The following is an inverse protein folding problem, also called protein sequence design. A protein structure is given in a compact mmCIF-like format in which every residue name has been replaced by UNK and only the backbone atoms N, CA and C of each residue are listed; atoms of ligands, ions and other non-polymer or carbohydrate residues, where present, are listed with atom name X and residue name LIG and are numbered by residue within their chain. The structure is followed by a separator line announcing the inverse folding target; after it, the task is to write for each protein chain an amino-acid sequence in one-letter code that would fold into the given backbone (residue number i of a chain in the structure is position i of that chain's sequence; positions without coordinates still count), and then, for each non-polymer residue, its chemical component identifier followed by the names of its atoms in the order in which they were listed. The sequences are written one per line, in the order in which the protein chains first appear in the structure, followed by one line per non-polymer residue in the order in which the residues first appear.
data_IF_090794508892
#
_entry.id   IF_090794508892
#
_cell.length_a   1.000
_cell.length_b   1.000
_cell.length_c   1.000
_cell.angle_alpha   90.00
_cell.angle_beta   90.00
_cell.angle_gamma   90.00
#
_symmetry.space_group_name_H-M   'P 1'
#
loop_
_entity.id
_entity.type
_entity.pdbx_description
1 polymer ?
#
# COMPACT_ATOMS: atom_id res chain seq x y z
N UNK A 1 -37.51 -18.99 -1.26
CA UNK A 1 -35.68 -19.20 -0.64
C UNK A 1 -35.01 -17.92 -0.32
N UNK A 2 -34.35 -18.36 0.87
CA UNK A 2 -33.84 -16.67 0.92
C UNK A 2 -32.54 -15.98 0.73
N UNK A 3 -32.34 -14.51 -0.01
CA UNK A 3 -31.77 -14.31 -0.35
C UNK A 3 -29.81 -14.56 0.07
N UNK A 4 -29.90 -15.18 0.82
CA UNK A 4 -28.37 -15.74 0.79
C UNK A 4 -28.31 -17.00 0.52
N UNK A 5 -29.68 -17.78 0.03
CA UNK A 5 -29.68 -19.26 -0.36
C UNK A 5 -28.93 -19.18 -1.98
N UNK A 6 -29.73 -18.14 -2.59
CA UNK A 6 -29.47 -17.53 -4.15
C UNK A 6 -28.44 -17.65 -4.40
N UNK A 7 -27.83 -16.16 -3.85
CA UNK A 7 -26.39 -16.09 -3.44
C UNK A 7 -25.36 -17.26 -3.51
N UNK A 8 -25.75 -17.69 -2.71
CA UNK A 8 -24.85 -19.87 -2.53
C UNK A 8 -25.12 -20.36 -3.31
N UNK A 9 -26.29 -20.63 -4.22
CA UNK A 9 -26.28 -21.35 -5.35
C UNK A 9 -25.82 -20.44 -6.42
N UNK A 10 -26.26 -19.50 -6.67
CA UNK A 10 -25.81 -18.78 -7.83
C UNK A 10 -23.92 -18.62 -7.37
N UNK A 11 -22.63 -18.72 -6.80
CA UNK A 11 -22.00 -18.77 -6.65
C UNK A 11 -21.27 -20.58 -6.39
N UNK A 12 -22.01 -21.35 -6.40
CA UNK A 12 -21.68 -23.10 -6.96
C UNK A 12 -21.88 -23.10 -7.96
N UNK A 13 -22.66 -22.34 -8.70
CA UNK A 13 -23.03 -22.44 -10.04
C UNK A 13 -21.92 -22.10 -10.87
N UNK A 14 -21.24 -20.72 -10.78
CA UNK A 14 -20.47 -19.96 -11.08
C UNK A 14 -18.74 -20.44 -10.92
N UNK A 15 -18.75 -21.12 -9.50
CA UNK A 15 -17.63 -22.47 -9.54
C UNK A 15 -17.90 -23.44 -10.77
N UNK A 16 -18.92 -24.05 -11.06
CA UNK A 16 -18.72 -24.93 -11.60
C UNK A 16 -18.74 -24.76 -12.97
N UNK A 17 -19.20 -23.61 -13.81
CA UNK A 17 -18.83 -23.23 -15.04
C UNK A 17 -17.79 -23.13 -15.26
N UNK A 18 -17.10 -21.88 -14.16
CA UNK A 18 -15.35 -21.79 -14.19
C UNK A 18 -14.33 -23.13 -14.26
N UNK A 19 -14.86 -24.00 -13.47
CA UNK A 19 -14.16 -25.22 -13.57
C UNK A 19 -14.11 -25.96 -15.13
N UNK A 20 -15.54 -26.11 -15.61
CA UNK A 20 -15.78 -26.65 -16.55
C UNK A 20 -15.49 -25.76 -17.79
N UNK A 21 -15.71 -25.04 -18.43
CA UNK A 21 -14.82 -24.14 -18.86
C UNK A 21 -13.68 -23.25 -19.35
N UNK A 22 -13.10 -23.43 -18.19
CA UNK A 22 -11.96 -22.90 -18.65
C UNK A 22 -10.50 -23.95 -18.73
N UNK A 23 -10.05 -23.34 -19.65
CA UNK A 23 -9.53 -24.41 -20.65
C UNK A 23 -7.70 -24.98 -19.82
N UNK A 24 -8.01 -25.61 -18.74
CA UNK A 24 -6.94 -25.73 -18.16
C UNK A 24 -5.61 -26.41 -18.43
N UNK A 25 -5.99 -26.89 -20.03
CA UNK A 25 -4.85 -27.21 -20.50
C UNK A 25 -3.61 -25.75 -21.71
N UNK A 26 -4.33 -25.09 -21.81
CA UNK A 26 -4.11 -23.70 -21.95
C UNK A 26 -2.72 -23.09 -21.26
N UNK A 27 -1.76 -23.06 -21.90
CA UNK A 27 -0.01 -23.07 -20.99
C UNK A 27 -0.52 -21.41 -20.33
N UNK A 28 -1.34 -20.28 -21.01
CA UNK A 28 -1.61 -18.88 -19.96
C UNK A 28 -2.42 -19.13 -18.90
N UNK A 29 -3.26 -20.21 -18.89
CA UNK A 29 -4.21 -20.39 -17.52
C UNK A 29 -3.09 -21.03 -16.39
N UNK A 30 -2.25 -22.08 -16.96
CA UNK A 30 -1.18 -23.04 -16.21
C UNK A 30 -0.70 -21.97 -15.43
N UNK A 31 -0.34 -20.79 -16.01
CA UNK A 31 1.20 -19.89 -15.84
C UNK A 31 0.36 -19.17 -15.10
N UNK A 32 -0.63 -18.50 -15.09
CA UNK A 32 -1.61 -17.67 -14.15
C UNK A 32 -1.99 -18.16 -12.99
N UNK A 33 -2.47 -19.64 -12.79
CA UNK A 33 -2.75 -19.99 -11.95
C UNK A 33 -1.33 -20.56 -10.64
N UNK A 34 0.18 -21.05 -11.51
CA UNK A 34 1.01 -20.57 -10.83
C UNK A 34 1.44 -19.40 -10.21
N UNK A 35 1.07 -18.15 -10.75
CA UNK A 35 1.79 -17.10 -10.79
C UNK A 35 0.61 -16.38 -9.67
N UNK A 36 -0.64 -16.99 -9.37
CA UNK A 36 -1.51 -16.34 -8.64
C UNK A 36 -0.48 -17.23 -6.90
N UNK A 37 -0.59 -18.51 -6.84
CA UNK A 37 0.06 -18.93 -5.65
C UNK A 37 1.59 -18.44 -5.21
N UNK A 38 1.79 -18.60 -6.35
CA UNK A 38 3.58 -17.76 -6.17
C UNK A 38 3.53 -16.15 -5.62
N UNK A 39 2.39 -15.35 -6.51
CA UNK A 39 2.16 -14.55 -5.95
C UNK A 39 1.51 -14.31 -4.21
N UNK A 40 0.97 -15.11 -3.69
CA UNK A 40 0.57 -15.20 -2.06
C UNK A 40 1.35 -15.67 -1.35
N UNK A 41 2.36 -16.52 -1.96
CA UNK A 41 3.53 -16.95 -0.97
C UNK A 41 4.83 -15.65 -0.68
N UNK A 42 5.25 -15.00 -1.92
CA UNK A 42 5.70 -13.91 -1.69
C UNK A 42 4.96 -12.84 -0.96
N UNK A 43 3.99 -12.79 -1.34
CA UNK A 43 2.99 -11.81 -0.36
C UNK A 43 3.03 -12.38 1.31
N UNK A 44 3.26 -13.44 1.35
CA UNK A 44 3.06 -13.97 2.89
C UNK A 44 4.42 -13.90 3.46
N UNK A 45 5.04 -14.36 2.94
CA UNK A 45 6.36 -13.99 3.38
C UNK A 45 7.18 -12.57 3.68
N UNK A 46 6.69 -11.55 2.61
CA UNK A 46 7.25 -10.45 2.87
C UNK A 46 6.54 -9.46 3.28
N UNK A 47 5.01 -9.53 3.78
CA UNK A 47 4.24 -8.23 4.11
C UNK A 47 3.16 -8.64 4.75
N UNK A 48 3.34 -9.73 5.49
CA UNK A 48 2.28 -10.24 6.65
C UNK A 48 2.82 -10.23 7.67
N UNK A 49 4.21 -10.83 8.14
CA UNK A 49 4.18 -11.14 9.37
C UNK A 49 4.95 -9.52 9.20
N UNK A 50 5.77 -9.45 8.93
CA UNK A 50 6.56 -7.89 9.43
C UNK A 50 6.06 -6.54 8.81
N UNK A 51 4.49 -6.44 8.22
CA UNK A 51 4.11 -5.55 7.80
C UNK A 51 2.70 -5.75 7.99
N UNK A 52 1.79 -6.39 7.84
CA UNK A 52 0.24 -6.67 7.89
C UNK A 52 -0.19 -6.97 9.37
N UNK A 53 0.50 -7.64 10.14
CA UNK A 53 0.77 -7.79 11.82
C UNK A 53 0.81 -7.01 12.46
N UNK A 54 1.60 -6.08 12.60
CA UNK A 54 1.79 -4.93 13.08
C UNK A 54 1.14 -3.99 13.24
N UNK A 55 0.39 -3.26 11.73
CA UNK A 55 -0.73 -2.98 11.36
C UNK A 55 -1.87 -3.50 12.06
N UNK A 56 -1.93 -4.37 11.99
CA UNK A 56 -3.72 -5.20 12.46
C UNK A 56 -3.78 -4.78 13.63
N UNK A 57 -2.26 -4.70 14.83
CA UNK A 57 -2.39 -4.69 16.28
C UNK A 57 -2.02 -3.14 16.63
N UNK A 58 -1.82 -2.04 15.64
CA UNK A 58 -1.57 -0.70 15.72
C UNK A 58 -3.34 -0.30 15.52
N UNK A 59 -4.03 -0.91 14.83
CA UNK A 59 -5.65 -1.00 14.21
C UNK A 59 -6.05 -0.98 15.25
N UNK A 60 -6.34 -2.32 15.96
CA UNK A 60 -6.85 -2.67 17.18
C UNK A 60 -6.35 -1.73 18.45
N UNK A 61 -5.37 -1.03 18.71
CA UNK A 61 -4.94 -0.15 19.64
C UNK A 61 -6.04 1.15 19.51
N UNK A 62 -5.78 1.29 18.26
CA UNK A 62 -6.74 3.17 17.99
C UNK A 62 -7.79 2.59 18.38
N UNK A 63 -8.62 1.23 17.66
CA UNK A 63 -10.28 0.95 17.72
C UNK A 63 -9.89 1.43 19.70
N UNK A 64 -9.10 0.89 20.33
CA UNK A 64 -9.46 0.78 21.98
C UNK A 64 -9.25 1.91 22.61
N UNK A 65 -7.64 2.45 22.47
CA UNK A 65 -7.27 2.89 23.44
C UNK A 65 -7.30 4.49 22.88
N UNK A 66 -7.37 5.00 21.65
CA UNK A 66 -7.17 6.26 21.10
C UNK A 66 -9.19 6.50 21.62
N UNK A 67 -9.61 7.79 22.03
CA UNK A 67 -11.10 8.15 22.76
C UNK A 67 -11.58 8.52 21.30
N UNK A 68 -12.73 8.05 20.83
CA UNK A 68 -13.51 8.74 20.09
C UNK A 68 -13.64 10.45 19.71
N UNK A 69 -14.11 10.84 20.82
CA UNK A 69 -13.78 12.32 20.79
C UNK A 69 -12.49 13.07 20.75
N UNK A 70 -11.13 12.35 20.72
CA UNK A 70 -9.75 12.89 20.06
C UNK A 70 -10.16 12.46 18.44
N UNK A 71 -10.45 11.51 18.00
CA UNK A 71 -10.31 11.36 16.57
C UNK A 71 -11.74 12.13 15.63
N UNK A 72 -12.66 12.64 16.78
CA UNK A 72 -13.80 13.57 16.08
C UNK A 72 -13.34 14.80 16.43
N UNK A 73 -12.27 15.42 17.52
CA UNK A 73 -11.52 16.63 17.17
C UNK A 73 -10.77 16.97 16.07
N UNK A 74 -9.93 16.42 15.55
CA UNK A 74 -8.84 16.22 14.91
C UNK A 74 -8.87 15.82 13.59
N UNK A 75 -10.21 14.75 12.88
CA UNK A 75 -10.39 14.00 12.12
C UNK A 75 -11.87 14.22 12.01
N UNK A 76 -12.73 14.61 12.63
CA UNK A 76 -14.30 14.38 12.94
C UNK A 76 -14.82 15.67 11.77
N UNK A 77 -16.43 15.67 11.37
CA UNK A 77 -16.87 16.63 10.44
C UNK A 77 -16.38 17.73 10.47
N UNK A 78 -16.46 18.41 11.57
CA UNK A 78 -16.58 19.61 12.57
C UNK A 78 -15.16 20.03 12.34
N UNK A 79 -13.83 19.12 12.51
CA UNK A 79 -13.16 19.41 12.98
C UNK A 79 -12.22 20.61 11.44
N UNK A 80 -11.21 21.16 12.16
CA UNK A 80 -10.48 22.21 10.96
C UNK A 80 -10.03 21.62 9.92
N UNK A 81 -10.51 21.48 9.05
CA UNK A 81 -10.19 21.39 7.60
C UNK A 81 -8.35 21.20 6.97
N UNK A 82 -8.21 22.68 7.37
CA UNK A 82 -6.67 22.32 6.90
C UNK A 82 -6.01 21.87 8.25
N UNK A 83 -6.25 21.70 9.36
CA UNK A 83 -5.30 20.84 9.83
C UNK A 83 -5.70 19.30 9.58
N UNK A 84 -6.57 19.40 9.72
CA UNK A 84 -7.12 17.48 9.30
C UNK A 84 -6.42 17.17 7.95
N UNK A 85 -6.57 17.76 6.80
CA UNK A 85 -6.38 17.55 5.42
C UNK A 85 -4.38 17.38 5.75
N UNK A 86 -3.50 18.63 6.11
CA UNK A 86 -2.50 18.90 6.69
C UNK A 86 -1.87 17.46 7.56
N UNK A 87 -2.29 16.92 8.78
CA UNK A 87 -2.34 15.53 9.43
C UNK A 87 -2.56 14.23 8.49
N UNK A 88 -3.39 14.15 7.61
CA UNK A 88 -3.82 13.07 6.92
C UNK A 88 -3.00 13.15 5.85
N UNK A 89 -2.52 14.14 5.60
CA UNK A 89 -1.53 13.97 3.99
C UNK A 89 -0.34 14.00 4.63
N UNK A 90 0.19 14.35 5.58
CA UNK A 90 1.66 14.25 6.44
C UNK A 90 1.89 13.03 7.24
N UNK A 91 0.99 12.42 7.37
CA UNK A 91 1.22 11.10 8.19
C UNK A 91 1.29 9.75 7.31
N UNK A 92 1.12 10.04 6.14
CA UNK A 92 1.25 8.84 5.52
C UNK A 92 2.53 8.82 4.95
N UNK A 93 3.49 10.20 5.15
CA UNK A 93 4.89 10.29 4.27
C UNK A 93 5.85 9.46 6.20
N UNK A 94 5.22 10.30 7.14
CA UNK A 94 6.01 9.41 8.56
C UNK A 94 5.96 8.26 8.79
N UNK A 95 4.67 7.10 8.36
CA UNK A 95 4.52 6.01 9.00
C UNK A 95 5.27 5.30 7.59
N UNK A 96 5.55 5.75 7.07
CA UNK A 96 6.30 4.66 5.50
C UNK A 96 5.41 3.42 5.20
N UNK A 97 4.31 3.62 5.88
CA UNK A 97 3.24 2.72 5.06
C UNK A 97 3.09 2.20 3.65
N UNK A 98 2.79 0.63 3.31
CA UNK A 98 2.38 0.45 2.27
C UNK A 98 0.95 0.38 2.28
N UNK A 99 0.00 -0.29 0.67
CA UNK A 99 -1.21 -0.38 0.53
C UNK A 99 -1.88 -1.54 1.13
N UNK A 100 -1.26 -2.14 1.69
CA UNK A 100 -2.23 -3.06 2.95
C UNK A 100 -1.68 -3.04 4.35
N UNK A 101 -0.79 -1.95 4.99
CA UNK A 101 -1.17 -1.29 6.08
C UNK A 101 -2.02 -0.52 6.66
N UNK A 102 -1.72 0.62 5.48
CA UNK A 102 -2.95 1.63 5.28
C UNK A 102 -4.40 1.23 5.67
N UNK A 103 -4.51 -0.13 5.50
CA UNK A 103 -5.97 -0.41 5.19
C UNK A 103 -6.66 -1.04 7.09
N UNK A 104 -5.53 -1.55 7.63
CA UNK A 104 -6.05 -1.70 9.14
C UNK A 104 -5.98 -0.22 9.90
N UNK A 105 -5.29 0.70 9.69
CA UNK A 105 -5.20 2.18 9.84
C UNK A 105 -6.06 3.11 10.13
N UNK A 106 -6.87 2.63 7.94
CA UNK A 106 -7.73 3.34 7.70
C UNK A 106 -9.03 3.04 8.60
N UNK A 107 -9.35 1.52 8.61
CA UNK A 107 -10.40 1.06 9.56
C UNK A 107 -10.52 1.36 10.87
N UNK A 108 -9.25 1.25 11.31
CA UNK A 108 -9.10 1.69 12.80
C UNK A 108 -9.47 3.31 13.12
N UNK A 109 -9.22 3.92 11.77
CA UNK A 109 -9.89 5.80 12.43
C UNK A 109 -11.28 5.79 12.04
N UNK A 110 -11.47 5.01 10.82
CA UNK A 110 -13.08 4.94 10.26
C UNK A 110 -13.59 4.94 11.40
N UNK A 111 -13.76 3.70 12.17
CA UNK A 111 -14.61 2.68 12.96
C UNK A 111 -15.09 3.73 14.75
N UNK A 112 -13.90 5.11 14.04
CA UNK A 112 -13.40 6.00 15.41
C UNK A 112 -14.61 7.46 14.79
N UNK A 113 -15.38 7.35 14.03
CA UNK A 113 -15.46 8.13 13.78
C UNK A 113 -15.08 9.66 12.89
N UNK A 114 -13.51 8.72 12.15
CA UNK A 114 -12.97 10.20 11.36
C UNK A 114 -14.03 10.56 10.25
N UNK A 115 -13.99 11.99 9.78
CA UNK A 115 -14.51 12.17 8.78
C UNK A 115 -14.39 11.58 7.13
N UNK A 116 -15.24 11.24 6.40
CA UNK A 116 -14.85 10.94 5.01
C UNK A 116 -13.60 11.54 4.23
N UNK A 117 -13.85 12.72 4.26
CA UNK A 117 -12.27 13.52 3.61
C UNK A 117 -11.31 13.28 4.13
N UNK A 118 -11.00 13.25 5.26
CA UNK A 118 -9.57 13.05 6.00
C UNK A 118 -9.22 11.69 5.76
N UNK A 119 -10.26 11.03 6.15
CA UNK A 119 -10.16 9.30 6.18
C UNK A 119 -9.54 9.06 4.57
N UNK A 120 -9.91 9.36 3.81
CA UNK A 120 -9.56 9.20 2.37
C UNK A 120 -8.58 9.52 1.83
N UNK A 121 -8.03 11.13 2.97
CA UNK A 121 -6.68 11.82 2.66
C UNK A 121 -5.57 10.95 2.81
N UNK A 122 -6.02 10.43 4.10
CA UNK A 122 -5.05 9.77 4.83
C UNK A 122 -4.61 8.11 3.90
N UNK A 123 -5.92 7.83 3.91
CA UNK A 123 -5.67 6.00 2.66
C UNK A 123 -5.31 6.71 1.48
N UNK A 124 -5.16 7.48 0.95
CA UNK A 124 -4.67 7.58 -0.50
C UNK A 124 -2.69 8.13 -0.21
N UNK A 125 -2.58 9.20 1.27
CA UNK A 125 -1.52 9.75 0.79
C UNK A 125 -0.91 8.64 1.66
N UNK A 126 -0.33 7.04 2.29
CA UNK A 126 -0.21 6.37 3.19
C UNK A 126 1.11 5.56 2.21
N UNK A 127 0.52 5.14 1.27
CA UNK A 127 1.29 4.49 0.38
C UNK A 127 1.72 5.27 -1.05
N UNK A 128 1.01 6.31 -0.94
CA UNK A 128 1.73 7.09 -2.06
C UNK A 128 2.75 7.80 -2.20
N UNK A 129 3.51 8.77 -0.76
CA UNK A 129 3.80 9.46 -0.11
C UNK A 129 4.98 8.88 0.14
N UNK A 130 5.14 7.81 -0.17
CA UNK A 130 6.79 6.86 0.43
C UNK A 130 8.01 7.31 0.21
N UNK A 131 8.44 7.59 1.15
CA UNK A 131 9.70 8.73 0.80
C UNK A 131 11.05 8.21 0.01
N UNK A 132 11.21 6.52 0.02
CA UNK A 132 12.06 5.79 -0.73
C UNK A 132 11.86 5.09 -2.06
N UNK A 133 10.14 5.64 -2.38
CA UNK A 133 9.50 5.06 -3.47
C UNK A 133 9.77 6.09 -4.37
N UNK A 134 9.53 7.56 -3.68
CA UNK A 134 9.95 9.18 -4.45
C UNK A 134 11.56 9.13 -4.63
N UNK A 135 12.30 8.84 -3.83
CA UNK A 135 14.10 8.95 -4.30
C UNK A 135 14.43 7.90 -5.06
N UNK A 136 13.85 6.76 -5.39
CA UNK A 136 14.15 5.48 -5.92
C UNK A 136 13.35 6.05 -7.47
N UNK A 137 12.22 6.96 -7.55
CA UNK A 137 12.01 6.93 -9.04
C UNK A 137 12.52 8.29 -9.14
N UNK A 138 13.37 9.14 -8.64
CA UNK A 138 13.72 10.21 -9.16
C UNK A 138 15.45 10.16 -9.63
N UNK A 139 15.71 8.83 -9.45
CA UNK A 139 17.07 8.31 -9.73
C UNK A 139 17.30 7.23 -10.58
N UNK A 140 15.94 6.46 -10.80
CA UNK A 140 15.71 5.61 -11.68
C UNK A 140 15.34 5.79 -12.96
N UNK A 141 14.49 6.92 -13.08
CA UNK A 141 13.24 7.21 -13.88
C UNK A 141 13.29 8.94 -14.06
N UNK A 142 14.47 9.24 -13.68
CA UNK A 142 14.58 10.47 -13.86
C UNK A 142 14.17 11.98 -12.57
N UNK A 143 14.50 12.69 -12.29
CA UNK A 143 14.40 13.47 -10.96
C UNK A 143 12.67 14.47 -11.41
N UNK A 144 13.04 14.77 -12.76
CA UNK A 144 11.33 15.28 -12.84
C UNK A 144 10.02 14.66 -12.73
N UNK A 145 10.39 13.12 -12.73
CA UNK A 145 9.27 12.37 -12.51
C UNK A 145 8.66 12.04 -10.88
N UNK A 146 10.49 11.88 -10.61
CA UNK A 146 10.35 12.12 -8.78
C UNK A 146 9.25 13.26 -8.43
N UNK A 147 9.99 14.34 -8.55
CA UNK A 147 9.17 15.41 -7.97
C UNK A 147 7.93 15.71 -8.85
N UNK A 148 7.36 15.24 -9.60
CA UNK A 148 5.82 15.44 -10.13
C UNK A 148 5.26 13.76 -9.55
N UNK A 149 5.72 13.12 -9.10
CA UNK A 149 5.60 11.87 -8.38
C UNK A 149 5.13 12.55 -6.74
N UNK A 150 6.04 13.40 -6.33
CA UNK A 150 6.29 13.81 -5.08
C UNK A 150 5.14 15.06 -4.60
N UNK A 151 4.98 15.61 -5.72
CA UNK A 151 4.13 16.79 -5.83
C UNK A 151 2.28 16.69 -6.34
N UNK A 152 2.89 15.57 -6.53
CA UNK A 152 1.14 14.88 -7.51
C UNK A 152 0.48 14.31 -6.38
N UNK A 153 0.96 12.92 -5.53
CA UNK A 153 0.50 12.69 -4.44
C UNK A 153 0.10 13.73 -3.28
N UNK A 154 0.72 14.73 -2.72
CA UNK A 154 0.37 15.24 -1.63
C UNK A 154 -0.64 15.84 -2.24
N UNK A 155 -1.15 16.71 -3.58
CA UNK A 155 -2.12 17.34 -4.42
C UNK A 155 -3.38 16.56 -4.28
N UNK A 156 -2.88 15.48 -4.94
CA UNK A 156 -4.39 14.26 -5.22
C UNK A 156 -4.68 13.77 -3.91
N UNK A 157 -3.92 13.59 -2.63
CA UNK A 157 -4.44 13.38 -1.39
C UNK A 157 -5.36 14.14 -1.22
N UNK A 158 -5.35 15.28 -0.61
CA UNK A 158 -5.98 16.30 -0.28
C UNK A 158 -7.34 16.66 -1.64
N UNK A 159 -7.07 16.42 -2.94
CA UNK A 159 -8.25 17.07 -3.85
C UNK A 159 -9.17 15.70 -3.70
N UNK A 160 -8.39 14.30 -3.76
CA UNK A 160 -9.61 13.08 -3.56
C UNK A 160 -10.51 13.52 -2.12
N UNK A 161 -9.42 14.08 -1.11
CA UNK A 161 -10.62 13.27 0.43
C UNK A 161 -11.14 15.09 0.14
N UNK A 162 -10.95 16.30 -0.62
CA UNK A 162 -12.13 16.99 -0.27
C UNK A 162 -13.71 16.45 -1.28
N UNK A 163 -12.64 15.99 -2.35
CA UNK A 163 -14.37 15.61 -3.11
C UNK A 163 -14.89 14.49 -2.83
N UNK A 164 -14.84 13.27 -1.80
CA UNK A 164 -15.08 12.37 -1.34
C UNK A 164 -16.33 13.15 -0.30
N UNK A 165 -14.99 14.28 0.85
CA UNK A 165 -15.66 14.78 1.98
C UNK A 165 -17.57 16.04 1.28
N UNK A 166 -16.94 16.61 -0.24
CA UNK A 166 -18.30 16.95 -0.58
C UNK A 166 -19.35 15.80 -1.46
N UNK A 167 -18.85 15.03 -2.15
CA UNK A 167 -19.89 14.02 -2.80
C UNK A 167 -20.63 13.68 -1.42
N UNK A 168 -20.01 13.30 -0.03
CA UNK A 168 -20.56 12.70 1.45
C UNK A 168 -21.47 13.92 2.16
N UNK A 169 -21.55 14.89 1.90
CA UNK A 169 -21.25 16.05 2.61
C UNK A 169 -22.66 16.23 3.67
N UNK A 170 -24.19 15.19 2.73
CA UNK A 170 -24.98 15.29 3.56
C UNK A 170 -25.34 14.31 4.56
N UNK A 171 -24.50 12.74 4.25
CA UNK A 171 -24.43 11.54 5.33
C UNK A 171 -23.14 12.69 6.42
N UNK A 172 -22.34 12.94 6.34
CA UNK A 172 -21.13 13.90 7.13
C UNK A 172 -21.72 14.80 7.95
N UNK A 173 -22.57 15.36 7.22
CA UNK A 173 -23.84 16.03 8.36
C UNK A 173 -24.45 15.83 9.43
N UNK A 174 -25.40 14.72 8.75
CA UNK A 174 -26.21 13.92 9.48
C UNK A 174 -25.35 12.75 10.35
N UNK A 175 -24.38 12.36 10.30
CA UNK A 175 -23.37 11.35 11.36
C UNK A 175 -23.21 12.68 12.07
N UNK A 176 -22.85 14.16 12.50
CA UNK A 176 -22.18 14.95 13.31
C UNK A 176 -23.71 15.30 14.10
N UNK A 177 -24.91 14.82 13.77
CA UNK A 177 -25.55 15.19 14.44
C UNK A 177 -25.92 14.77 15.19
N UNK A 178 -26.32 13.31 14.48
CA UNK A 178 -26.33 12.27 15.41
C UNK A 178 -25.06 11.74 16.45
N UNK A 179 -23.87 12.30 16.36
CA UNK A 179 -23.19 12.16 17.11
C UNK A 179 -23.24 13.33 18.29
N UNK A 180 -23.73 14.38 18.11
CA UNK A 180 -23.84 15.59 18.69
C UNK A 180 -25.62 15.30 19.89
N UNK A 181 -26.48 14.55 19.21
CA UNK A 181 -27.53 13.92 19.99
C UNK A 181 -26.71 12.59 21.12
N UNK A 182 -25.81 11.86 21.30
CA UNK A 182 -25.23 11.33 22.13
C UNK A 182 -24.03 12.51 22.69
N UNK A 183 -25.24 13.01 24.23
CA UNK A 183 -23.84 13.75 24.77
C UNK A 183 -22.51 12.53 24.89
N UNK A 184 -21.34 12.73 24.63
CA UNK A 184 -19.75 12.77 24.79
C UNK A 184 -19.69 12.98 26.03
N UNK A 185 -20.50 12.23 27.38
CA UNK A 185 -19.85 11.76 28.11
C UNK A 185 -18.11 12.39 28.17
N UNK A 186 -17.49 13.22 28.80
CA UNK A 186 -16.02 13.47 28.82
C UNK A 186 -15.39 12.22 29.27
N UNK A 187 -15.36 11.26 28.93
CA UNK A 187 -14.50 10.04 29.29
C UNK A 187 -13.22 10.72 29.34
N UNK A 188 -12.53 11.20 30.30
CA UNK A 188 -10.91 10.85 30.67
C UNK A 188 -10.41 9.99 30.00
N UNK A 189 -9.59 10.06 29.05
CA UNK A 189 -8.54 8.95 28.70
C UNK A 189 -7.96 8.42 29.76
N UNK A 190 -7.99 6.81 29.58
CA UNK A 190 -7.51 6.27 31.12
C UNK A 190 -6.02 6.99 31.48
N UNK A 191 -5.13 6.99 30.13
CA UNK A 191 -3.77 7.36 30.47
C UNK A 191 -3.47 8.93 29.88
N UNK A 192 -2.61 9.34 30.60
CA UNK A 192 -2.24 10.61 30.02
C UNK A 192 -1.56 11.40 28.60
N UNK A 193 -1.98 11.76 27.78
CA UNK A 193 -1.55 11.68 26.09
C UNK A 193 -0.37 11.57 25.62
N UNK A 194 0.71 11.55 26.89
CA UNK A 194 2.41 11.18 26.54
C UNK A 194 2.64 9.85 26.62
N UNK A 195 1.73 8.78 27.44
CA UNK A 195 1.84 7.55 27.36
C UNK A 195 1.44 7.06 26.42
N UNK A 196 -0.07 7.27 26.06
CA UNK A 196 -0.08 6.82 24.72
C UNK A 196 0.56 7.47 23.32
N UNK A 197 1.39 8.64 23.01
CA UNK A 197 2.18 9.17 22.38
C UNK A 197 3.56 8.06 21.99
N UNK A 198 4.02 7.69 23.50
CA UNK A 198 5.12 6.79 23.42
C UNK A 198 4.69 5.25 22.97
N UNK A 199 3.47 5.18 23.56
CA UNK A 199 3.30 3.54 23.35
C UNK A 199 2.65 3.62 21.65
N UNK A 200 2.36 4.33 21.03
CA UNK A 200 1.57 4.52 19.78
C UNK A 200 3.14 4.42 18.77
N UNK A 201 4.06 5.65 19.41
CA UNK A 201 5.46 5.61 18.49
C UNK A 201 6.00 4.58 18.77
N UNK A 202 6.26 3.31 19.77
CA UNK A 202 7.16 2.29 19.46
C UNK A 202 6.66 1.07 19.06
N UNK A 203 5.39 1.47 18.90
CA UNK A 203 4.52 0.44 18.11
C UNK A 203 5.22 0.51 16.63
N UNK A 204 5.10 2.06 15.95
CA UNK A 204 5.30 2.23 14.65
C UNK A 204 6.56 2.35 14.46
N UNK A 205 7.56 2.20 15.18
CA UNK A 205 9.49 2.08 15.30
C UNK A 205 8.91 0.53 14.95
N UNK A 206 8.58 -0.61 15.51
CA UNK A 206 8.50 -1.69 15.52
C UNK A 206 8.34 -1.97 13.71
N UNK A 207 6.99 -1.71 13.08
CA UNK A 207 6.66 -1.43 11.62
C UNK A 207 7.56 -0.89 11.39
N UNK A 208 8.19 0.27 11.13
CA UNK A 208 8.90 1.01 10.49
C UNK A 208 10.17 -0.04 10.14
N UNK A 209 10.81 -0.06 11.47
CA UNK A 209 12.32 -0.97 11.58
C UNK A 209 12.34 -2.26 10.90
N UNK A 210 11.39 -3.31 11.40
CA UNK A 210 10.93 -4.79 10.48
C UNK A 210 10.64 -4.24 9.47
N UNK A 211 10.35 -2.95 8.38
CA UNK A 211 10.55 -3.24 7.05
C UNK A 211 11.24 -2.13 6.43
N UNK A 212 11.90 -1.97 7.03
CA UNK A 212 13.66 -1.07 6.63
C UNK A 212 13.54 -1.75 5.21
N UNK A 213 13.73 -0.90 4.26
CA UNK A 213 13.96 -1.27 3.25
C UNK A 213 15.25 -1.86 2.71
N UNK A 214 15.14 -2.69 1.80
CA UNK A 214 16.79 -2.95 1.19
C UNK A 214 17.04 -1.93 0.27
N UNK A 215 18.47 -1.41 1.01
CA UNK A 215 19.69 -0.50 0.36
C UNK A 215 19.67 -0.96 -1.39
N UNK A 216 19.26 0.31 -1.79
CA UNK A 216 19.41 0.09 -3.02
C UNK A 216 21.04 -0.19 -3.97
N UNK A 217 22.00 0.66 -3.18
CA UNK A 217 23.87 0.47 -3.25
C UNK A 217 23.97 -0.86 -3.02
N UNK A 218 24.51 -1.82 -3.92
CA UNK A 218 24.88 -3.56 -3.61
C UNK A 218 26.18 -3.83 -3.95
N UNK A 219 26.83 -4.67 -3.40
CA UNK A 219 28.28 -5.12 -3.89
C UNK A 219 28.16 -6.59 -4.21
N UNK A 220 28.28 -6.58 -5.11
CA UNK A 220 28.26 -8.03 -5.99
C UNK A 220 29.01 -8.60 -5.93
N UNK A 221 29.44 -9.79 -4.89
CA UNK A 221 30.53 -10.89 -5.52
C UNK A 221 30.26 -11.67 -5.97
N UNK A 222 31.03 -12.05 -7.44
CA UNK A 222 30.92 -13.31 -7.85
C UNK A 222 31.70 -14.35 -7.40
N UNK A 223 30.83 -15.19 -8.16
CA UNK A 223 32.14 -16.85 -7.74
C UNK A 223 33.45 -17.05 -8.19
N UNK A 224 33.88 -15.97 -9.17
CA UNK A 224 34.79 -15.96 -9.73
C UNK A 224 35.56 -14.90 -8.88
N UNK A 225 35.27 -14.40 -7.94
CA UNK A 225 36.48 -13.21 -6.86
C UNK A 225 35.71 -11.78 -6.90
N UNK A 226 35.38 -11.54 -8.77
CA UNK A 226 35.06 -10.16 -9.07
C UNK A 226 33.86 -9.43 -7.85
N UNK A 227 33.94 -8.37 -8.05
CA UNK A 227 33.27 -7.39 -7.15
C UNK A 227 32.85 -6.74 -7.96
N UNK A 228 30.95 -6.37 -8.12
CA UNK A 228 30.38 -5.27 -9.04
C UNK A 228 29.95 -4.27 -8.14
N UNK A 229 30.60 -3.49 -7.60
CA UNK A 229 29.57 -2.14 -7.15
C UNK A 229 28.40 -1.19 -8.20
N UNK A 230 27.06 -0.97 -7.17
CA UNK A 230 26.39 -0.11 -8.22
C UNK A 230 24.97 -0.55 -7.64
N UNK A 231 24.10 0.66 -8.35
CA UNK A 231 22.69 0.42 -7.59
C UNK A 231 21.89 -1.10 -8.57
N UNK A 232 21.32 -1.25 -7.47
CA UNK A 232 20.63 -2.34 -8.04
C UNK A 232 19.24 -2.18 -8.38
N UNK A 233 18.80 -2.56 -10.24
CA UNK A 233 17.97 -1.85 -10.62
C UNK A 233 16.85 -2.88 -10.44
N UNK A 234 16.95 -4.22 -11.14
CA UNK A 234 16.09 -5.37 -10.77
C UNK A 234 16.92 -6.76 -9.79
N UNK A 235 16.24 -7.38 -9.37
CA UNK A 235 16.40 -8.35 -8.95
C UNK A 235 15.36 -9.64 -9.13
N UNK A 236 15.67 -10.45 -9.90
CA UNK A 236 14.71 -11.88 -10.27
C UNK A 236 15.75 -13.54 -9.93
N UNK A 237 14.58 -14.39 -10.09
CA UNK A 237 14.96 -15.36 -10.48
C UNK A 237 16.38 -16.08 -10.90
N UNK A 238 16.54 -14.93 -11.93
CA UNK A 238 17.64 -15.73 -13.14
C UNK A 238 18.60 -14.73 -12.51
N UNK A 239 18.99 -13.91 -12.05
CA UNK A 239 20.24 -12.74 -11.44
C UNK A 239 19.79 -11.47 -10.84
N UNK A 240 20.76 -10.56 -11.16
CA UNK A 240 20.29 -9.09 -10.82
C UNK A 240 20.93 -8.21 -11.47
N UNK A 241 20.67 -7.00 -11.80
CA UNK A 241 21.21 -6.22 -13.05
C UNK A 241 21.45 -4.73 -11.61
N UNK A 242 22.74 -4.50 -12.17
CA UNK A 242 22.75 -3.78 -11.27
C UNK A 242 23.59 -2.52 -12.22
N UNK A 243 23.13 -1.14 -11.91
CA UNK A 243 23.68 -0.22 -12.60
C UNK A 243 25.05 0.33 -12.32
N UNK A 244 26.20 0.57 -12.79
CA UNK A 244 27.75 0.75 -12.24
C UNK A 244 27.40 1.93 -11.83
N UNK A 245 28.55 2.62 -11.35
CA UNK A 245 28.89 3.95 -10.90
C UNK A 245 28.92 4.83 -12.44
N UNK A 246 29.41 4.21 -13.45
CA UNK A 246 29.79 4.29 -14.71
C UNK A 246 28.43 4.71 -15.67
N UNK A 247 27.40 4.46 -14.94
CA UNK A 247 26.34 4.29 -15.67
C UNK A 247 25.89 2.97 -16.87
N UNK A 248 26.82 1.68 -16.68
CA UNK A 248 26.88 0.41 -17.59
C UNK A 248 26.18 -0.60 -16.54
N UNK A 249 25.18 -0.77 -17.48
CA UNK A 249 24.30 -1.76 -17.06
C UNK A 249 24.95 -3.66 -16.83
N UNK A 250 25.11 -3.86 -15.66
CA UNK A 250 25.63 -5.38 -15.51
C UNK A 250 24.88 -6.16 -15.04
N UNK A 251 24.63 -7.11 -16.34
CA UNK A 251 23.31 -8.35 -15.22
C UNK A 251 24.40 -9.49 -14.76
N UNK A 252 24.59 -9.70 -13.53
CA UNK A 252 24.64 -10.87 -12.65
C UNK A 252 24.00 -11.99 -12.60
N UNK A 253 24.65 -13.15 -13.53
CA UNK A 253 23.12 -14.27 -12.79
C UNK A 253 23.08 -14.39 -11.74
N UNK A 254 22.38 -15.30 -11.29
CA UNK A 254 21.79 -16.32 -9.67
C UNK A 254 22.75 -16.95 -9.39
N UNK A 255 23.05 -17.73 -10.83
CA UNK A 255 24.16 -18.43 -10.42
C UNK A 255 26.21 -18.04 -10.15
N UNK A 256 26.59 -17.28 -10.34
CA UNK A 256 27.27 -16.71 -10.21
C UNK A 256 27.30 -15.67 -9.37
N UNK A 257 26.10 -15.39 -8.33
CA UNK A 257 26.56 -14.84 -7.00
C UNK A 257 26.87 -15.33 -6.23
N UNK A 258 28.23 -15.08 -5.50
CA UNK A 258 28.93 -15.69 -4.26
C UNK A 258 28.13 -15.34 -3.43
N UNK A 259 28.03 -13.57 -2.69
CA UNK A 259 27.28 -13.04 -1.96
C UNK A 259 27.16 -11.81 -2.66
N UNK A 260 26.32 -11.27 -1.59
CA UNK A 260 25.40 -9.56 -1.82
C UNK A 260 25.56 -8.61 -0.58
N UNK A 261 26.42 -8.17 -0.65
CA UNK A 261 27.07 -7.21 0.22
C UNK A 261 25.98 -5.67 -0.44
N UNK A 262 25.82 -4.86 0.98
CA UNK A 262 25.31 -3.72 1.00
C UNK A 262 26.30 -2.82 1.50
N UNK A 263 26.32 -1.82 0.39
CA UNK A 263 27.40 -0.94 0.51
C UNK A 263 27.47 0.37 2.07
N UNK A 264 28.52 0.68 2.31
CA UNK A 264 28.62 1.64 3.88
C UNK A 264 28.01 2.29 4.02
N UNK A 265 27.39 3.25 4.95
CA UNK A 265 26.20 4.19 5.28
C UNK A 265 25.58 3.92 6.21
N UNK A 266 25.19 4.82 7.05
CA UNK A 266 23.76 4.88 8.01
C UNK A 266 22.74 4.16 7.93
N UNK A 267 21.93 4.00 6.30
CA UNK A 267 20.70 3.38 5.88
C UNK A 267 21.22 1.70 5.80
N UNK A 268 22.21 1.19 5.06
CA UNK A 268 22.76 0.08 5.36
C UNK A 268 23.11 -0.49 6.83
N UNK A 269 23.41 0.42 7.43
CA UNK A 269 23.75 0.05 8.93
C UNK A 269 22.46 -0.77 9.56
N UNK A 270 21.41 0.33 9.46
CA UNK A 270 19.97 0.42 10.11
C UNK A 270 19.21 -0.98 9.40
N UNK A 271 19.78 -1.50 7.95
CA UNK A 271 19.24 -2.61 7.35
C UNK A 271 19.36 -3.62 7.58
N UNK A 272 21.03 -3.78 8.02
CA UNK A 272 21.70 -5.35 8.98
C UNK A 272 20.87 -4.84 10.14
N UNK A 273 20.92 -4.29 10.94
CA UNK A 273 20.59 -4.49 12.42
C UNK A 273 19.13 -3.82 12.33
N UNK A 274 18.47 -3.96 11.35
CA UNK A 274 16.84 -3.74 11.78
C UNK A 274 16.01 -4.48 12.38
N UNK A 275 16.04 -6.22 12.55
CA UNK A 275 15.57 -6.90 13.29
C UNK A 275 15.99 -6.57 15.01
N UNK A 276 17.03 -6.53 15.04
CA UNK A 276 17.67 -6.44 16.66
C UNK A 276 17.14 -5.09 17.09
N UNK A 277 17.07 -3.73 16.28
CA UNK A 277 16.07 -2.66 16.68
C UNK A 277 14.84 -2.98 16.90
N UNK A 278 14.28 -3.41 16.09
CA UNK A 278 12.65 -4.19 16.11
C UNK A 278 12.67 -4.83 17.24
N UNK A 279 13.47 -5.35 17.85
CA UNK A 279 13.14 -6.40 18.79
C UNK A 279 13.38 -6.05 19.69
N UNK A 280 14.68 -4.74 19.57
CA UNK A 280 14.39 -3.51 21.29
C UNK A 280 13.11 -3.02 21.70
N UNK A 281 12.61 -2.58 20.42
CA UNK A 281 11.30 -1.91 20.58
C UNK A 281 10.25 -3.15 20.88
N UNK A 282 9.94 -4.17 20.64
CA UNK A 282 9.28 -5.16 21.40
C UNK A 282 9.50 -5.80 22.39
N UNK A 283 10.71 -5.40 22.82
CA UNK A 283 11.12 -5.69 24.98
C UNK A 283 10.36 -4.32 24.99
N UNK A 284 10.92 -3.37 24.64
CA UNK A 284 10.41 -2.21 25.34
C UNK A 284 8.48 -1.91 25.36
N UNK A 285 7.70 -2.54 24.36
CA UNK A 285 6.27 -2.75 23.58
C UNK A 285 5.88 -3.65 24.99
N UNK A 286 6.62 -4.61 25.29
CA UNK A 286 6.36 -5.88 26.48
C UNK A 286 6.43 -5.28 27.84
N UNK A 287 7.40 -4.05 28.19
CA UNK A 287 7.41 -3.46 28.94
C UNK A 287 6.44 -2.42 29.16
N UNK A 288 6.01 -1.93 28.68
CA UNK A 288 4.90 -0.96 28.48
C UNK A 288 3.56 -1.51 29.01
N UNK A 289 3.50 -2.38 28.00
CA UNK A 289 2.28 -3.65 28.09
C UNK A 289 1.94 -3.98 29.85
N UNK A 290 3.35 -4.32 30.49
CA UNK A 290 3.07 -5.49 31.87
C UNK A 290 2.92 -3.91 32.90
N UNK A 291 3.42 -2.68 32.40
CA UNK A 291 3.54 -1.22 33.44
C UNK A 291 2.69 -0.75 33.26
N UNK A 292 1.90 -0.32 31.99
CA UNK A 292 0.93 0.56 31.79
C UNK A 292 -0.35 0.09 31.64
N UNK A 293 -1.02 -0.98 31.50
CA UNK A 293 -1.91 -1.36 31.00
C UNK A 293 -2.58 -2.88 31.79
N UNK A 294 -3.67 -2.89 31.64
CA UNK A 294 -4.28 -3.78 32.58
C UNK A 294 -5.11 -5.20 31.86
N UNK A 295 -5.20 -6.40 32.43
CA UNK A 295 -5.42 -7.77 31.58
C UNK A 295 -7.03 -7.30 30.79
N UNK A 296 -7.60 -6.30 31.07
CA UNK A 296 -8.96 -6.68 30.54
C UNK A 296 -8.60 -5.35 29.37
N UNK A 297 -7.57 -4.99 29.16
CA UNK A 297 -7.59 -3.71 28.36
C UNK A 297 -6.92 -4.38 26.94
N UNK A 298 -5.88 -5.48 27.45
CA UNK A 298 -5.03 -6.19 26.75
C UNK A 298 -5.81 -7.52 25.51
N UNK A 299 -7.05 -7.64 26.65
CA UNK A 299 -8.15 -8.83 25.81
C UNK A 299 -8.83 -7.74 24.93
N UNK A 300 -9.40 -6.95 25.30
CA UNK A 300 -9.93 -5.77 24.27
C UNK A 300 -9.17 -5.45 22.92
N UNK A 301 -8.14 -5.33 23.71
CA UNK A 301 -7.20 -4.99 22.52
C UNK A 301 -6.77 -6.07 21.25
N UNK A 302 -6.92 -7.35 21.87
CA UNK A 302 -6.42 -8.61 21.61
C UNK A 302 -7.68 -8.87 20.16
N UNK A 303 -9.19 -8.69 21.18
CA UNK A 303 -10.15 -9.06 20.45
C UNK A 303 -10.68 -8.06 18.98
N UNK A 304 -10.38 -7.08 19.39
CA UNK A 304 -10.56 -5.89 18.41
C UNK A 304 -8.70 -6.09 16.98
N UNK A 305 -8.47 -6.56 17.65
CA UNK A 305 -6.90 -6.91 16.51
C UNK A 305 -7.27 -7.63 15.61
N UNK A 306 -7.94 -9.07 16.76
CA UNK A 306 -8.33 -10.35 15.70
C UNK A 306 -9.65 -9.96 14.89
N UNK A 307 -10.90 -9.11 15.19
CA UNK A 307 -11.98 -8.66 14.39
C UNK A 307 -11.28 -7.78 13.43
N UNK A 308 -10.32 -7.24 13.47
CA UNK A 308 -9.38 -6.50 11.77
C UNK A 308 -9.03 -7.71 11.16
N UNK A 309 -8.21 -8.91 11.50
CA UNK A 309 -8.07 -9.89 10.95
C UNK A 309 -8.71 -10.69 9.95
N UNK A 310 -9.55 -11.22 10.79
CA UNK A 310 -10.59 -11.57 10.27
C UNK A 310 -11.53 -11.14 9.36
N UNK A 311 -11.69 -9.69 9.29
CA UNK A 311 -12.27 -8.74 7.90
C UNK A 311 -11.08 -8.73 6.62
N UNK A 312 -9.89 -8.59 7.02
CA UNK A 312 -9.17 -7.88 5.84
C UNK A 312 -7.98 -9.01 5.14
N UNK A 313 -7.58 -10.05 6.22
CA UNK A 313 -6.82 -11.04 5.79
C UNK A 313 -7.55 -11.95 4.81
N UNK A 314 -8.73 -12.44 4.77
CA UNK A 314 -9.58 -13.38 3.95
C UNK A 314 -10.05 -12.79 2.62
N UNK A 315 -10.48 -11.52 2.81
CA UNK A 315 -10.29 -10.24 1.09
C UNK A 315 -8.98 -10.24 0.45
N UNK A 316 -8.01 -9.81 1.42
CA UNK A 316 -6.35 -9.83 1.06
C UNK A 316 -5.77 -10.68 0.23
N UNK A 317 -5.82 -11.96 1.05
CA UNK A 317 -6.09 -12.84 0.12
C UNK A 317 -6.59 -13.92 -0.88
N UNK A 318 -7.74 -13.42 -1.20
CA UNK A 318 -8.49 -13.43 -2.44
C UNK A 318 -7.87 -12.88 -3.23
N UNK A 319 -7.72 -11.39 -2.89
CA UNK A 319 -7.19 -10.40 -3.46
C UNK A 319 -5.72 -10.75 -4.67
N UNK A 320 -4.71 -10.80 -3.49
CA UNK A 320 -3.60 -11.39 -4.22
C UNK A 320 -3.85 -12.58 -5.09
N UNK A 321 -4.51 -13.73 -4.81
CA UNK A 321 -5.03 -14.81 -5.97
C UNK A 321 -5.35 -14.57 -6.98
N UNK A 322 -6.34 -13.53 -7.27
CA UNK A 322 -6.95 -12.89 -8.20
C UNK A 322 -5.93 -12.35 -9.16
N UNK A 323 -5.44 -11.12 -8.72
CA UNK A 323 -4.13 -10.22 -9.03
C UNK A 323 -3.32 -10.96 -9.55
N UNK A 324 -2.37 -12.07 -9.00
CA UNK A 324 -2.06 -12.97 -9.58
C UNK A 324 -2.00 -13.86 -10.49
N UNK A 325 -3.19 -14.76 -10.76
CA UNK A 325 -3.50 -14.94 -11.55
C UNK A 325 -3.80 -14.37 -13.44
N UNK A 326 -4.75 -12.74 -12.98
CA UNK A 326 -4.63 -12.01 -13.91
C UNK A 326 -3.20 -11.51 -14.52
N UNK A 327 -2.33 -10.97 -13.89
CA UNK A 327 -1.86 -9.73 -14.18
C UNK A 327 -0.13 -10.59 -13.70
N UNK A 328 -0.13 -11.73 -12.72
CA UNK A 328 1.47 -12.51 -12.47
C UNK A 328 2.06 -11.31 -11.65
N UNK A 329 3.39 -11.80 -11.36
CA UNK A 329 4.35 -10.97 -10.25
C UNK A 329 4.95 -10.12 -11.25
N UNK A 330 5.57 -8.81 -10.72
CA UNK A 330 6.00 -8.32 -11.45
C UNK A 330 7.52 -9.12 -12.00
N UNK A 331 7.21 -8.96 -13.18
CA UNK A 331 8.11 -9.06 -14.66
C UNK A 331 7.90 -10.76 -15.21
N UNK A 332 6.98 -10.79 -14.61
CA UNK A 332 6.54 -12.33 -14.93
C UNK A 332 5.02 -12.48 -15.86
N UNK A 333 4.73 -12.84 -16.84
CA UNK A 333 3.46 -12.93 -17.56
C UNK A 333 2.43 -13.94 -16.75
N UNK A 334 1.40 -13.52 -17.00
CA UNK A 334 0.10 -14.60 -16.58
C UNK A 334 -0.98 -14.24 -17.80
N UNK A 335 -2.44 -14.96 -17.21
CA UNK A 335 -3.00 -14.50 -18.20
C UNK A 335 -3.45 -13.47 -19.08
N UNK A 336 -3.23 -11.99 -18.90
CA UNK A 336 -2.98 -11.00 -19.34
C UNK A 336 -1.55 -10.58 -19.78
N UNK A 337 -0.45 -10.45 -21.09
CA UNK A 337 0.35 -10.11 -21.52
C UNK A 337 0.57 -8.66 -21.05
N UNK A 338 2.07 -8.88 -20.49
CA UNK A 338 2.04 -7.45 -20.27
C UNK A 338 2.87 -6.66 -21.62
N UNK A 339 3.31 -6.97 -22.33
CA UNK A 339 2.80 -6.81 -24.14
C UNK A 339 1.99 -6.13 -24.65
N UNK A 340 0.76 -6.64 -23.97
CA UNK A 340 -0.55 -5.84 -24.06
C UNK A 340 -1.07 -4.10 -23.79
N UNK A 341 -0.45 -4.86 -22.35
CA UNK A 341 -0.31 -3.17 -21.67
C UNK A 341 0.55 -2.35 -22.23
N UNK A 342 1.66 -2.74 -22.35
CA UNK A 342 2.91 -1.63 -23.06
C UNK A 342 2.00 -0.89 -24.65
N UNK A 343 1.38 -1.61 -25.07
CA UNK A 343 1.30 -1.22 -26.77
C UNK A 343 0.36 -0.24 -26.80
N UNK A 344 -0.24 0.09 -25.42
CA UNK A 344 -1.61 0.17 -25.09
C UNK A 344 -1.45 2.38 -24.82
N UNK A 345 -0.06 2.18 -24.16
CA UNK A 345 0.22 3.07 -22.91
C UNK A 345 1.44 4.09 -23.82
N UNK A 346 1.51 4.17 -24.97
CA UNK A 346 2.53 5.10 -25.63
C UNK A 346 1.84 6.72 -25.87
N UNK A 347 2.84 7.31 -26.00
CA UNK A 347 2.66 8.30 -26.05
C UNK A 347 1.99 9.06 -24.56
N UNK A 348 1.16 10.30 -24.61
CA UNK A 348 0.23 11.05 -23.88
C UNK A 348 -0.94 11.10 -23.79
N UNK A 349 -1.50 10.67 -24.52
CA UNK A 349 -3.17 10.41 -24.93
C UNK A 349 -3.68 10.74 -23.19
N UNK A 350 -5.03 10.64 -23.77
CA UNK A 350 -6.19 10.76 -22.23
C UNK A 350 -6.27 9.05 -22.60
N UNK A 351 -6.33 8.12 -23.44
CA UNK A 351 -6.66 6.93 -23.27
C UNK A 351 -5.47 6.22 -22.82
N UNK A 352 -4.11 6.67 -23.10
CA UNK A 352 -3.23 5.92 -22.47
C UNK A 352 -2.82 6.36 -21.21
N UNK A 353 -2.89 7.56 -20.62
CA UNK A 353 -2.83 8.24 -19.21
C UNK A 353 -3.75 6.91 -18.59
N UNK A 354 -5.36 7.29 -19.08
CA UNK A 354 -6.44 6.42 -18.25
C UNK A 354 -6.16 4.99 -17.95
N UNK A 355 -5.69 4.13 -19.51
CA UNK A 355 -5.39 2.31 -19.03
C UNK A 355 -3.97 2.37 -18.23
N UNK A 356 -3.46 3.47 -18.14
CA UNK A 356 -2.25 3.67 -17.17
C UNK A 356 -2.61 3.56 -15.95
N UNK A 357 -3.81 4.28 -15.54
CA UNK A 357 -3.97 4.93 -14.15
C UNK A 357 -5.27 3.51 -13.77
N UNK A 358 -5.92 2.95 -14.60
CA UNK A 358 -6.23 2.13 -14.21
C UNK A 358 -5.66 0.06 -14.24
N UNK A 359 -4.49 0.23 -15.19
CA UNK A 359 -3.78 -0.96 -15.00
C UNK A 359 -2.97 -0.64 -13.41
N UNK A 360 -2.49 0.30 -13.13
CA UNK A 360 -1.96 0.70 -12.02
C UNK A 360 -2.69 0.51 -10.52
N UNK A 361 -4.31 0.60 -10.68
CA UNK A 361 -5.35 0.37 -9.59
C UNK A 361 -5.73 -1.28 -9.92
N UNK A 362 -5.58 -2.00 -11.00
CA UNK A 362 -5.83 -3.13 -10.42
C UNK A 362 -4.29 -4.07 -10.32
N UNK A 363 -3.70 -3.47 -10.90
CA UNK A 363 -2.33 -4.12 -9.75
C UNK A 363 -1.46 -4.20 -8.68
N UNK A 364 -1.30 -5.44 -7.86
CA UNK A 364 -0.77 -5.45 -7.04
C UNK A 364 0.98 -4.96 -6.97
N UNK A 365 1.60 -3.88 -6.62
CA UNK A 365 2.56 -3.64 -6.67
C UNK A 365 3.51 -3.80 -5.23
N UNK A 366 4.49 -4.13 -4.83
CA UNK A 366 4.78 -3.68 -4.15
C UNK A 366 5.50 -2.63 -3.89
N UNK A 367 5.50 -1.39 -2.83
CA UNK A 367 6.15 -0.01 -2.82
C UNK A 367 6.93 0.14 -4.00
N UNK A 368 8.01 -0.71 -3.98
CA UNK A 368 9.76 -0.28 -4.47
C UNK A 368 9.86 -1.14 -5.70
N UNK A 369 8.86 -1.90 -6.34
CA UNK A 369 9.02 -3.07 -7.49
C UNK A 369 8.13 -2.41 -8.36
N UNK A 370 7.40 -1.24 -8.79
CA UNK A 370 6.78 -0.64 -9.64
C UNK A 370 7.87 -0.02 -10.48
N UNK A 371 8.82 0.75 -9.88
CA UNK A 371 9.46 1.71 -10.49
C UNK A 371 10.52 1.12 -11.10
N UNK A 372 11.40 -0.20 -11.03
CA UNK A 372 12.01 -1.03 -12.13
C UNK A 372 10.92 -1.44 -13.59
N UNK A 373 9.94 -1.98 -13.15
CA UNK A 373 8.73 -2.24 -13.91
C UNK A 373 8.39 -0.89 -15.33
N UNK A 374 8.09 0.22 -14.30
CA UNK A 374 8.00 1.31 -15.03
C UNK A 374 9.46 1.85 -15.78
N UNK A 375 10.60 1.52 -15.69
CA UNK A 375 11.93 1.47 -16.17
C UNK A 375 11.89 0.38 -17.62
N UNK A 376 11.32 -0.66 -16.75
CA UNK A 376 10.86 -1.78 -18.45
C UNK A 376 10.04 -1.49 -19.18
N UNK A 377 8.59 -0.39 -19.25
CA UNK A 377 7.60 0.00 -19.76
C UNK A 377 8.05 1.28 -20.39
N UNK A 378 8.79 2.05 -19.64
CA UNK A 378 9.39 3.62 -20.45
C UNK A 378 10.46 3.03 -21.64
N UNK A 379 11.28 2.26 -21.32
CA UNK A 379 11.92 0.77 -22.91
C UNK A 379 11.51 0.86 -23.28
N UNK A 380 9.99 0.66 -23.67
CA UNK A 380 9.65 0.31 -24.36
C UNK A 380 8.38 0.55 -25.30
N UNK A 381 8.80 2.10 -24.79
CA UNK A 381 7.97 2.94 -25.15
C UNK A 381 6.47 3.70 -24.62
N UNK A 382 6.91 3.22 -23.91
CA UNK A 382 5.80 4.11 -22.76
C UNK A 382 5.81 5.44 -22.38
N UNK A 383 4.76 6.23 -22.17
CA UNK A 383 5.00 7.90 -22.47
C UNK A 383 5.43 7.82 -20.91
N UNK A 384 5.71 9.28 -21.06
CA UNK A 384 6.12 9.68 -19.12
C UNK A 384 4.93 10.08 -18.46
N UNK A 385 3.65 10.83 -19.36
CA UNK A 385 2.53 11.06 -18.82
C UNK A 385 2.02 9.64 -17.99
N UNK A 386 1.74 8.48 -18.48
CA UNK A 386 1.08 7.63 -18.39
C UNK A 386 1.66 6.71 -17.18
N UNK A 387 3.09 6.78 -17.21
CA UNK A 387 4.09 6.77 -16.58
C UNK A 387 3.79 7.36 -15.23
N UNK A 388 3.53 8.79 -14.75
CA UNK A 388 3.36 9.27 -14.02
C UNK A 388 1.69 8.78 -13.33
N UNK A 389 0.58 8.69 -14.05
CA UNK A 389 -0.46 8.31 -13.52
C UNK A 389 -0.32 7.24 -13.45
N UNK A 390 0.13 6.32 -13.79
CA UNK A 390 0.52 4.71 -13.05
C UNK A 390 1.39 5.09 -11.52
N UNK A 391 1.85 5.86 -11.36
CA UNK A 391 2.74 5.84 -10.30
C UNK A 391 1.87 6.56 -8.96
N UNK A 392 0.88 7.25 -9.73
CA UNK A 392 -0.24 8.02 -8.74
C UNK A 392 -1.35 7.07 -8.04
N UNK A 393 -1.69 6.18 -9.00
CA UNK A 393 -3.15 5.17 -9.39
C UNK A 393 -2.07 4.13 -8.31
N UNK A 394 -1.42 3.74 -8.64
CA UNK A 394 -0.86 2.13 -8.38
C UNK A 394 -0.78 2.29 -6.68
N UNK A 395 0.40 2.82 -6.26
CA UNK A 395 0.11 2.67 -4.77
C UNK A 395 -0.72 3.18 -3.74
N UNK A 396 -1.38 3.52 -4.30
CA UNK A 396 -3.18 3.95 -3.45
C UNK A 396 -4.09 2.67 -4.12
N UNK A 397 -3.62 2.11 -5.09
CA UNK A 397 -5.44 1.00 -5.24
C UNK A 397 -4.50 -0.06 -5.52
N UNK A 398 -4.98 -1.43 -5.50
CA UNK A 398 -4.89 -2.69 -5.87
C UNK A 398 -6.14 -3.02 -5.80
N UNK A 399 -6.46 -4.03 -7.12
CA UNK A 399 -7.41 -5.30 -6.86
C UNK A 399 -7.41 -6.07 -5.30
N UNK A 400 -6.82 -6.56 -4.27
CA UNK A 400 -6.64 -6.82 -2.95
C UNK A 400 -7.42 -5.57 -2.02
N UNK A 401 -7.07 -4.36 -2.29
CA UNK A 401 -7.20 -3.04 -1.46
C UNK A 401 -8.64 -2.90 -1.62
N UNK A 402 -8.89 -3.00 -2.95
CA UNK A 402 -10.53 -2.08 -2.87
C UNK A 402 -11.58 -3.05 -2.52
N UNK A 403 -11.23 -4.92 -2.52
CA UNK A 403 -11.94 -5.64 -1.89
C UNK A 403 -12.06 -5.61 -0.28
N UNK A 404 -11.23 -5.37 0.32
CA UNK A 404 -11.20 -4.25 1.50
C UNK A 404 -11.66 -3.71 1.91
N UNK A 405 -11.88 -2.63 1.34
CA UNK A 405 -12.49 -1.15 1.55
C UNK A 405 -13.59 -1.35 1.28
N UNK A 406 -14.08 -2.12 0.17
CA UNK A 406 -15.53 -2.42 0.19
C UNK A 406 -16.31 -2.98 1.64
N UNK A 407 -15.07 -3.84 2.31
CA UNK A 407 -15.92 -4.19 3.46
C UNK A 407 -15.82 -3.70 4.51
N UNK A 408 -15.36 -2.64 4.38
CA UNK A 408 -15.46 -1.25 5.33
C UNK A 408 -15.91 -0.25 5.16
N UNK A 409 -16.42 0.46 3.82
CA UNK A 409 -16.90 1.46 3.59
C UNK A 409 -18.16 1.06 2.74
N UNK A 410 -18.27 0.61 2.35
CA UNK A 410 -19.26 -0.03 1.63
C UNK A 410 -18.82 -0.12 0.15
N UNK A 411 -19.64 -0.73 -1.04
CA UNK A 411 -19.22 -0.04 -2.65
C UNK A 411 -19.38 0.47 -2.82
N UNK A 412 -20.33 1.83 -3.01
CA UNK A 412 -20.52 3.08 -2.98
C UNK A 412 -19.56 3.80 -2.91
N UNK A 413 -19.11 3.70 -1.78
CA UNK A 413 -18.11 4.92 -1.51
C UNK A 413 -16.43 4.48 -1.97
N UNK A 414 -16.94 3.16 -2.03
CA UNK A 414 -15.35 2.21 -2.54
C UNK A 414 -14.91 2.62 -4.05
N UNK A 415 -15.96 2.46 -4.98
CA UNK A 415 -16.01 2.68 -6.26
C UNK A 415 -16.01 4.33 -6.35
N UNK A 416 -16.84 5.41 -5.67
CA UNK A 416 -16.48 6.62 -5.82
C UNK A 416 -15.32 7.28 -5.57
N UNK A 417 -14.49 6.44 -4.60
CA UNK A 417 -12.78 6.97 -4.09
C UNK A 417 -11.79 6.02 -5.45
N UNK A 418 -12.19 4.91 -5.59
CA UNK A 418 -11.50 4.16 -7.22
C UNK A 418 -11.45 4.94 -8.27
N UNK A 419 -12.78 5.79 -8.42
CA UNK A 419 -13.08 6.35 -10.02
C UNK A 419 -12.25 7.51 -9.48
N UNK A 420 -12.68 8.72 -8.64
CA UNK A 420 -11.98 9.61 -8.30
C UNK A 420 -10.10 9.14 -8.45
N UNK A 421 -9.76 8.33 -7.76
CA UNK A 421 -8.17 8.36 -7.60
C UNK A 421 -7.85 8.06 -9.45
N UNK A 422 -8.56 7.56 -10.22
CA UNK A 422 -8.08 7.31 -11.45
C UNK A 422 -8.15 8.08 -12.58
N UNK A 423 -9.20 8.73 -12.21
CA UNK A 423 -9.82 10.03 -12.94
C UNK A 423 -8.93 11.20 -12.93
N UNK A 424 -8.33 11.47 -11.36
CA UNK A 424 -7.06 12.31 -11.45
C UNK A 424 -6.04 11.46 -11.45
N UNK A 425 -5.44 10.80 -11.42
CA UNK A 425 -4.25 10.29 -11.82
C UNK A 425 -4.05 10.54 -12.96
N UNK A 426 -5.57 10.08 -13.92
CA UNK A 426 -4.99 9.99 -15.42
C UNK A 426 -4.75 12.01 -15.48
N UNK A 427 -5.60 12.81 -15.54
CA UNK A 427 -5.63 14.10 -15.28
C UNK A 427 -4.29 14.55 -14.95
N UNK A 428 -3.34 14.10 -14.18
CA UNK A 428 -2.38 14.37 -13.66
C UNK A 428 -1.51 14.07 -14.25
N UNK A 429 -1.35 12.94 -14.99
CA UNK A 429 -0.50 12.65 -16.22
C UNK A 429 -0.44 13.11 -17.60
N UNK A 430 -2.10 13.70 -18.10
CA UNK A 430 -1.97 14.29 -19.25
C UNK A 430 -1.05 15.77 -19.02
N UNK A 431 -1.59 16.10 -17.54
CA UNK A 431 -0.84 17.83 -17.36
C UNK A 431 0.23 17.82 -17.53
N UNK A 432 1.10 16.47 -16.89
CA UNK A 432 2.33 16.74 -16.60
C UNK A 432 3.14 16.24 -17.87
N UNK A 433 2.38 15.61 -17.99
CA UNK A 433 3.36 14.60 -19.71
C UNK A 433 4.43 15.31 -20.46
N UNK A 434 3.70 16.77 -20.56
CA UNK A 434 4.74 17.47 -21.36
C UNK A 434 5.67 18.36 -20.99
N UNK A 435 5.91 18.13 -19.81
CA UNK A 435 6.73 18.87 -18.80
C UNK A 435 8.36 17.62 -18.41
N UNK A 436 7.91 16.60 -18.16
CA UNK A 436 8.29 15.18 -18.03
C UNK A 436 9.13 15.40 -18.63
#
# INVERSE_FOLDING_TARGET
MNRKEWYFGAGLIAIFLTAYYTPWGAERVRMGGLEAFLMLQDYAREHVLLCLVPALFIAGAIAVFVSQASVLRYFGPKANKLLSYSVASVSGTILAVCSCTVLPLFNGIWTRGAGIGPATAFLYSGPAINVLAIILTARILGWKLGLARAAGAVVLSVVVGLLMHLIYLKEEKRKAADAAGFALADELPPRPLWKNAVYFGVMVAILIFANWGKPAHVEITTVSGAVVVGTRVAMNAAGTSVQTVAGEHVRVSAAEIAKIGYGGGLYAGIYRGRFWIAGVFCLLLLAQLAAWFQREELKDWSVSTWGFAKQIMPLLFAGVLVAGFLLGRPGQEALIPNAWIASLVGGNSLGANFLAALSGALMYFATLTEVPILQGLLGSGMGKGPALALLLAGPALSLPAMLVLRSIMGTQKMLVYVSLVVVLSTLAGVVAGPWL
#
